data_IF_052906278087
#
_entry.id   IF_052906278087
#
_cell.length_a   1.000
_cell.length_b   1.000
_cell.length_c   1.000
_cell.angle_alpha   90.00
_cell.angle_beta   90.00
_cell.angle_gamma   90.00
#
_symmetry.space_group_name_H-M   'P 1'
#
loop_
_entity.id
_entity.type
_entity.pdbx_description
1 polymer ?
#
# COMPACT_ATOMS: atom_id res chain seq x y z
N UNK A 1 -20.08 5.21 19.01
CA UNK A 1 -19.61 5.81 20.18
C UNK A 1 -20.67 6.10 21.60
N UNK A 2 -19.85 5.25 22.64
CA UNK A 2 -21.71 5.42 23.77
C UNK A 2 -21.94 6.49 24.57
N UNK A 3 -20.04 6.85 24.80
CA UNK A 3 -20.08 8.16 25.82
C UNK A 3 -19.87 9.43 25.16
N UNK A 4 -19.90 10.30 25.84
CA UNK A 4 -19.62 11.84 25.35
C UNK A 4 -17.95 11.74 25.70
N UNK A 5 -16.97 12.28 24.10
CA UNK A 5 -15.93 12.11 24.06
C UNK A 5 -15.28 13.52 23.87
N UNK A 6 -16.43 14.63 23.87
CA UNK A 6 -16.47 15.89 23.88
C UNK A 6 -14.79 17.02 24.87
N UNK A 7 -13.80 17.58 24.10
CA UNK A 7 -12.91 18.30 24.71
C UNK A 7 -11.92 16.96 25.68
N UNK A 8 -12.04 15.19 25.50
CA UNK A 8 -11.23 14.24 25.84
C UNK A 8 -9.95 14.09 25.08
N UNK A 9 -9.03 13.74 25.40
CA UNK A 9 -7.91 13.01 24.86
C UNK A 9 -8.49 11.81 24.88
N UNK A 10 -8.03 10.98 23.31
CA UNK A 10 -9.11 9.87 22.96
C UNK A 10 -7.80 8.95 22.66
N UNK A 11 -7.85 7.55 22.75
CA UNK A 11 -6.65 6.98 22.41
C UNK A 11 -7.66 5.92 21.68
N UNK A 12 -7.19 5.43 20.67
CA UNK A 12 -8.48 4.60 19.47
C UNK A 12 -6.93 3.03 19.26
N UNK A 13 -7.16 2.43 20.06
CA UNK A 13 -6.43 1.15 20.03
C UNK A 13 -6.76 0.26 18.80
N UNK A 14 -6.48 -0.11 17.87
CA UNK A 14 -6.53 -1.08 16.74
C UNK A 14 -5.28 -1.84 15.76
N UNK A 15 -4.90 -2.57 15.70
CA UNK A 15 -4.10 -3.68 15.83
C UNK A 15 -4.40 -4.07 13.58
N UNK A 16 -3.25 -3.81 13.08
CA UNK A 16 -3.07 -4.23 11.35
C UNK A 16 -3.28 -6.21 11.42
N UNK A 17 -4.14 -6.37 12.76
CA UNK A 17 -3.66 -8.06 12.00
C UNK A 17 -5.30 -8.70 11.60
N UNK A 18 -4.85 -9.80 10.82
CA UNK A 18 -6.28 -10.63 10.29
C UNK A 18 -6.90 -9.97 9.27
N UNK A 19 -8.34 -9.74 9.39
CA UNK A 19 -8.81 -9.03 8.37
C UNK A 19 -8.17 -6.96 7.89
N UNK A 20 -7.30 -6.84 7.27
CA UNK A 20 -6.26 -5.54 7.67
C UNK A 20 -7.57 -4.36 7.04
N UNK A 21 -8.31 -4.70 6.16
CA UNK A 21 -8.97 -3.64 5.24
C UNK A 21 -10.08 -3.42 6.07
N UNK A 22 -11.08 -4.04 6.78
CA UNK A 22 -11.89 -4.01 7.84
C UNK A 22 -11.49 -3.62 8.89
N UNK A 23 -10.68 -3.86 9.33
CA UNK A 23 -9.65 -3.25 10.93
C UNK A 23 -9.20 -2.08 10.47
N UNK A 24 -9.04 -1.60 9.46
CA UNK A 24 -8.48 -0.25 8.59
C UNK A 24 -9.62 0.91 8.56
N UNK A 25 -10.32 0.38 7.63
CA UNK A 25 -11.78 1.09 7.82
C UNK A 25 -13.03 1.39 9.12
N UNK A 26 -12.56 0.42 9.93
CA UNK A 26 -13.13 0.50 11.31
C UNK A 26 -12.58 1.42 12.08
N UNK A 27 -10.99 1.39 12.22
CA UNK A 27 -10.49 2.78 12.66
C UNK A 27 -10.38 3.58 11.95
N UNK A 28 -10.43 4.04 11.01
CA UNK A 28 -10.72 5.53 10.01
C UNK A 28 -11.79 5.87 10.43
N UNK A 29 -13.23 5.23 10.17
CA UNK A 29 -14.54 5.41 10.76
C UNK A 29 -14.82 5.86 12.58
N UNK A 30 -14.27 5.37 13.13
CA UNK A 30 -13.67 5.73 14.22
C UNK A 30 -12.85 7.06 14.99
N UNK A 31 -11.68 7.48 14.14
CA UNK A 31 -11.29 8.41 14.35
C UNK A 31 -11.89 9.78 14.01
N UNK A 32 -12.48 9.56 12.58
CA UNK A 32 -13.81 10.18 12.34
C UNK A 32 -14.62 10.58 13.09
N UNK A 33 -15.64 9.39 13.58
CA UNK A 33 -16.74 9.94 14.35
C UNK A 33 -16.06 10.49 15.82
N UNK A 34 -14.69 10.42 16.90
CA UNK A 34 -14.26 11.36 17.64
C UNK A 34 -14.27 12.35 17.41
N UNK A 35 -13.42 12.89 16.38
CA UNK A 35 -13.18 14.38 15.96
C UNK A 35 -14.60 14.47 15.26
N UNK A 36 -15.84 14.23 14.88
CA UNK A 36 -16.64 15.04 14.71
C UNK A 36 -17.40 15.22 15.81
N UNK A 37 -17.37 14.46 16.89
CA UNK A 37 -17.61 14.08 18.51
C UNK A 37 -16.81 15.24 19.44
N UNK A 38 -16.50 15.78 18.48
CA UNK A 38 -15.35 17.09 19.63
C UNK A 38 -14.38 16.72 20.25
N UNK A 39 -13.54 15.16 20.61
CA UNK A 39 -12.86 15.40 20.93
C UNK A 39 -11.50 16.18 20.65
N UNK A 40 -10.83 16.38 21.86
CA UNK A 40 -9.89 17.23 21.92
C UNK A 40 -8.67 17.17 20.99
N UNK A 41 -8.28 15.78 21.17
CA UNK A 41 -7.23 15.40 20.88
C UNK A 41 -7.30 13.66 20.46
N UNK A 42 -7.58 13.09 19.17
CA UNK A 42 -7.17 11.72 18.66
C UNK A 42 -6.23 11.48 18.27
N UNK A 43 -5.69 10.10 19.37
CA UNK A 43 -4.47 9.20 19.37
C UNK A 43 -4.34 7.54 18.08
N UNK A 44 -4.23 7.71 17.33
CA UNK A 44 -4.02 6.06 16.89
C UNK A 44 -3.02 5.42 17.71
N UNK A 45 -3.37 4.25 18.29
CA UNK A 45 -2.57 2.99 18.79
C UNK A 45 -2.55 2.21 18.19
N UNK A 46 -1.71 1.77 17.28
CA UNK A 46 -1.60 0.66 16.22
C UNK A 46 -0.23 -0.29 16.74
N UNK A 47 -0.10 -1.35 17.48
CA UNK A 47 0.73 -2.04 17.75
C UNK A 47 1.30 -2.57 16.76
N UNK A 48 0.25 -3.15 15.69
CA UNK A 48 1.23 -3.86 14.21
C UNK A 48 0.39 -3.04 13.08
N UNK A 49 1.33 -2.11 12.87
CA UNK A 49 0.87 -1.33 11.28
C UNK A 49 0.39 -2.05 10.01
N UNK A 50 -0.71 -1.60 9.83
CA UNK A 50 -1.38 -2.07 8.65
C UNK A 50 -0.25 -1.66 7.54
N UNK A 51 0.34 -2.32 6.59
CA UNK A 51 0.46 -2.27 5.14
C UNK A 51 1.80 -1.94 5.50
N UNK A 52 2.73 -1.93 6.66
CA UNK A 52 4.25 -1.49 6.98
C UNK A 52 5.39 -1.93 6.04
N UNK A 53 4.66 -3.24 5.33
CA UNK A 53 6.18 -4.03 4.88
C UNK A 53 6.08 -3.51 3.03
N UNK A 54 4.87 -2.41 2.55
CA UNK A 54 4.67 -1.89 1.58
C UNK A 54 5.24 -0.67 1.74
N UNK A 55 6.84 -0.42 2.03
CA UNK A 55 7.25 0.95 1.90
C UNK A 55 7.57 1.42 0.54
N UNK A 56 7.27 2.75 -0.06
CA UNK A 56 6.99 3.31 -1.26
C UNK A 56 8.90 2.96 -1.21
N UNK A 57 9.00 2.64 -2.31
CA UNK A 57 10.39 1.96 -3.01
C UNK A 57 10.83 3.20 -3.77
N UNK A 58 12.30 3.66 -3.37
CA UNK A 58 12.94 4.70 -3.30
C UNK A 58 12.90 4.58 -4.80
N UNK A 59 12.81 6.16 -5.65
CA UNK A 59 12.72 6.25 -7.06
C UNK A 59 13.93 5.72 -7.68
N UNK A 60 13.71 4.47 -8.61
CA UNK A 60 14.53 4.36 -9.41
C UNK A 60 14.10 4.44 -10.49
N UNK A 61 15.18 5.53 -11.74
CA UNK A 61 14.82 5.87 -12.77
C UNK A 61 13.92 4.84 -13.93
N UNK A 62 13.98 3.42 -13.79
CA UNK A 62 13.32 1.94 -14.40
C UNK A 62 12.22 1.89 -13.67
N UNK A 63 11.26 2.68 -12.67
CA UNK A 63 9.98 3.05 -12.05
C UNK A 63 10.01 1.72 -11.00
N UNK A 64 9.41 1.52 -9.93
CA UNK A 64 8.94 0.90 -9.05
C UNK A 64 8.81 -1.04 -9.51
N UNK A 65 9.47 -2.03 -8.93
CA UNK A 65 9.86 -3.06 -9.26
C UNK A 65 7.75 -3.55 -9.20
N UNK A 66 7.17 -4.01 -10.42
CA UNK A 66 5.91 -5.11 -10.79
C UNK A 66 5.66 -5.74 -9.28
N UNK A 67 5.08 -5.27 -8.70
CA UNK A 67 4.49 -6.28 -7.51
C UNK A 67 3.26 -7.36 -8.44
N UNK A 68 4.12 -8.57 -8.66
CA UNK A 68 3.75 -9.80 -9.58
C UNK A 68 1.47 -9.55 -8.82
N UNK A 69 1.07 -9.45 -9.29
CA UNK A 69 -0.18 -9.31 -9.05
C UNK A 69 -0.51 -11.45 -8.80
N UNK A 70 -0.50 -11.79 -7.52
CA UNK A 70 -1.52 -13.15 -7.01
C UNK A 70 -2.58 -13.53 -8.20
N UNK A 71 -2.30 -14.71 -9.36
CA UNK A 71 -2.91 -14.98 -10.52
C UNK A 71 -4.46 -15.33 -9.82
N UNK A 72 -4.78 -14.60 -8.71
CA UNK A 72 -6.32 -15.49 -8.58
C UNK A 72 -6.87 -14.62 -7.64
N UNK A 73 -7.66 -13.58 -8.40
CA UNK A 73 -8.57 -13.25 -7.76
C UNK A 73 -9.93 -12.74 -9.08
N UNK A 74 -10.54 -12.72 -9.09
CA UNK A 74 -12.26 -12.60 -10.05
C UNK A 74 -12.27 -11.73 -9.17
N UNK A 75 -12.04 -10.13 -10.17
CA UNK A 75 -12.43 -9.12 -10.10
C UNK A 75 -14.12 -9.21 -10.96
N UNK A 76 -15.30 -8.46 -10.23
CA UNK A 76 -16.36 -8.27 -10.48
C UNK A 76 -16.24 -6.77 -11.15
N UNK A 77 -16.32 -6.70 -12.64
CA UNK A 77 -16.16 -5.43 -13.22
C UNK A 77 -17.70 -4.57 -13.21
N UNK A 78 -17.59 -3.91 -12.01
CA UNK A 78 -18.90 -3.17 -12.24
C UNK A 78 -18.54 -1.47 -11.52
N UNK A 79 -17.41 -1.22 -11.46
CA UNK A 79 -17.46 0.36 -11.59
C UNK A 79 -16.12 1.06 -11.88
N UNK A 80 -16.40 1.00 -13.15
CA UNK A 80 -15.15 1.56 -14.04
C UNK A 80 -16.04 3.17 -14.39
N UNK A 81 -15.49 4.28 -14.51
CA UNK A 81 -15.52 5.61 -15.65
C UNK A 81 -15.30 5.28 -16.81
N UNK A 82 -15.98 5.73 -17.92
CA UNK A 82 -15.63 5.36 -19.39
C UNK A 82 -14.47 5.95 -19.40
N UNK A 83 -13.55 5.26 -19.65
CA UNK A 83 -12.24 5.92 -20.44
C UNK A 83 -13.01 5.39 -22.01
N UNK A 84 -12.50 6.61 -23.00
CA UNK A 84 -12.98 6.76 -24.51
C UNK A 84 -12.06 5.60 -25.37
N UNK A 85 -12.44 4.92 -25.89
CA UNK A 85 -11.56 3.76 -26.86
C UNK A 85 -12.23 4.70 -28.53
N UNK A 86 -11.15 4.47 -28.81
CA UNK A 86 -11.58 4.74 -30.57
C UNK A 86 -12.69 3.65 -31.45
N UNK A 87 -13.63 3.95 -31.82
CA UNK A 87 -14.38 3.06 -32.81
C UNK A 87 -15.18 2.24 -32.32
N UNK A 88 -16.21 2.77 -30.94
CA UNK A 88 -17.62 2.01 -30.66
C UNK A 88 -17.78 3.48 -31.14
N UNK A 89 -19.50 3.19 -31.60
CA UNK A 89 -20.54 4.47 -31.36
C UNK A 89 -19.93 4.76 -29.63
N UNK A 90 -20.44 6.19 -29.14
CA UNK A 90 -21.00 6.48 -28.42
C UNK A 90 -21.82 5.84 -28.16
N UNK A 91 -22.56 5.94 -26.59
CA UNK A 91 -23.56 5.70 -25.99
C UNK A 91 -24.45 7.59 -26.10
N UNK A 92 -25.24 7.44 -26.23
CA UNK A 92 -26.27 8.37 -25.85
C UNK A 92 -26.09 9.74 -24.82
N UNK A 93 -24.66 10.13 -24.62
CA UNK A 93 -24.92 10.86 -23.77
C UNK A 93 -25.80 12.27 -23.72
N UNK A 94 -26.07 12.45 -23.25
CA UNK A 94 -26.95 13.89 -22.77
C UNK A 94 -26.13 15.00 -23.63
N UNK A 95 -26.67 15.09 -25.04
CA UNK A 95 -25.86 16.07 -25.41
C UNK A 95 -26.20 17.56 -24.78
N UNK A 96 -24.80 18.36 -24.52
CA UNK A 96 -24.36 19.51 -23.92
C UNK A 96 -25.75 20.44 -24.52
N UNK A 97 -26.89 20.72 -23.95
CA UNK A 97 -27.85 21.76 -24.04
C UNK A 97 -27.67 22.51 -22.67
N UNK A 98 -26.32 23.71 -23.00
CA UNK A 98 -26.44 24.31 -21.72
C UNK A 98 -27.31 25.52 -21.54
N UNK A 99 -28.18 25.76 -23.10
CA UNK A 99 -29.20 26.60 -23.46
C UNK A 99 -30.38 26.11 -22.59
N UNK A 100 -30.71 24.75 -22.30
CA UNK A 100 -31.89 23.86 -21.75
C UNK A 100 -31.49 24.28 -19.85
N UNK A 101 -30.05 24.25 -19.61
CA UNK A 101 -30.05 24.26 -17.61
C UNK A 101 -29.83 25.80 -17.82
N UNK A 102 -29.95 27.28 -18.91
CA UNK A 102 -29.67 28.42 -18.70
C UNK A 102 -31.07 28.74 -18.57
N UNK A 103 -31.48 27.97 -19.46
CA UNK A 103 -33.21 28.57 -19.38
C UNK A 103 -34.10 28.02 -18.37
N UNK A 104 -33.28 26.71 -17.52
CA UNK A 104 -33.89 26.27 -16.66
C UNK A 104 -33.94 26.90 -15.13
N UNK A 105 -32.08 27.55 -14.93
CA UNK A 105 -31.96 28.35 -13.93
C UNK A 105 -32.54 29.86 -14.60
N UNK A 106 -33.02 30.35 -15.44
CA UNK A 106 -33.53 32.01 -15.62
C UNK A 106 -34.64 31.71 -14.80
N UNK A 107 -35.67 30.37 -15.47
CA UNK A 107 -37.14 29.84 -14.52
C UNK A 107 -37.10 29.79 -13.16
N UNK A 108 -36.16 29.38 -12.58
CA UNK A 108 -35.74 29.35 -11.39
C UNK A 108 -35.33 30.35 -10.56
N UNK A 109 -34.93 31.69 -11.13
CA UNK A 109 -34.90 33.31 -10.70
C UNK A 109 -35.90 33.83 -11.06
N UNK A 110 -36.69 33.61 -11.88
CA UNK A 110 -38.25 34.54 -11.69
C UNK A 110 -39.20 33.89 -10.82
N UNK A 111 -39.29 32.92 -9.96
CA UNK A 111 -40.20 31.93 -8.95
C UNK A 111 -39.14 33.19 -7.77
N UNK A 112 -38.42 33.62 -8.01
CA UNK A 112 -37.72 34.03 -6.40
C UNK A 112 -37.79 35.75 -6.20
N UNK A 113 -38.94 36.44 -7.42
CA UNK A 113 -39.24 38.03 -6.77
C UNK A 113 -40.62 38.36 -7.36
N UNK A 114 -41.55 37.72 -6.45
CA UNK A 114 -42.68 38.40 -6.81
C UNK A 114 -42.96 39.32 -5.35
N UNK A 115 -42.54 40.17 -5.64
CA UNK A 115 -42.87 42.01 -4.43
C UNK A 115 -41.96 42.70 -4.77
N UNK A 116 -41.96 43.54 -5.86
CA UNK A 116 -40.82 45.05 -5.79
C UNK A 116 -41.05 45.51 -7.23
N UNK A 117 -41.42 46.64 -7.20
CA UNK A 117 -41.67 47.82 -8.32
C UNK A 117 -40.49 48.05 -9.00
N UNK A 118 -40.75 48.61 -10.53
CA UNK A 118 -39.14 48.28 -11.56
C UNK A 118 -38.31 49.79 -11.61
N UNK A 119 -37.16 49.20 -11.35
CA UNK A 119 -35.67 50.42 -12.06
C UNK A 119 -35.18 50.15 -13.00
N UNK A 120 -35.44 50.81 -14.19
CA UNK A 120 -34.33 50.88 -15.77
C UNK A 120 -32.73 50.64 -15.18
N UNK A 121 -32.11 49.79 -15.70
CA UNK A 121 -30.53 50.53 -16.63
C UNK A 121 -30.42 49.79 -17.51
N UNK A 122 -29.28 50.60 -18.95
CA UNK A 122 -29.67 50.09 -20.16
C UNK A 122 -27.67 49.30 -20.08
N UNK A 123 -27.22 48.98 -20.99
CA UNK A 123 -26.08 48.34 -21.07
C UNK A 123 -24.97 48.99 -21.97
N UNK A 124 -23.52 48.38 -21.43
CA UNK A 124 -22.36 49.18 -21.83
C UNK A 124 -21.60 48.04 -22.68
N UNK A 125 -21.21 48.23 -24.05
CA UNK A 125 -20.46 47.52 -24.75
C UNK A 125 -19.32 47.06 -24.96
N UNK A 126 -18.77 46.04 -25.78
CA UNK A 126 -17.85 45.72 -26.64
C UNK A 126 -16.66 45.72 -26.28
N UNK A 127 -15.59 44.89 -27.24
CA UNK A 127 -14.24 44.24 -27.89
C UNK A 127 -14.12 42.81 -27.52
N UNK A 128 -13.89 41.87 -28.37
CA UNK A 128 -13.75 42.06 -29.75
C UNK A 128 -11.97 41.99 -29.92
N UNK A 129 -12.42 40.38 -30.57
CA UNK A 129 -10.78 40.20 -30.94
C UNK A 129 -9.56 39.95 -31.33
N UNK A 130 -8.50 38.28 -31.18
CA UNK A 130 -7.73 38.50 -32.11
C UNK A 130 -7.65 37.22 -32.00
N UNK A 131 -7.04 36.24 -33.54
CA UNK A 131 -6.90 35.01 -33.88
C UNK A 131 -5.19 35.01 -33.77
N UNK A 132 -4.80 33.54 -33.45
CA UNK A 132 -3.63 33.25 -34.30
C UNK A 132 -3.81 31.56 -34.95
N UNK A 133 -3.28 31.45 -35.79
CA UNK A 133 -3.51 30.39 -37.15
C UNK A 133 -2.47 29.85 -37.29
N UNK A 134 -2.43 28.38 -37.88
CA UNK A 134 -1.75 27.42 -38.82
C UNK A 134 -0.11 26.71 -38.39
N UNK A 135 -0.15 25.68 -38.33
CA UNK A 135 -0.42 24.69 -40.05
C UNK A 135 -1.19 23.96 -40.09
N UNK A 136 -1.59 23.46 -40.99
CA UNK A 136 -1.84 22.01 -41.69
C UNK A 136 -1.01 21.82 -43.24
N UNK A 137 -0.67 20.36 -42.88
CA UNK A 137 -0.44 19.83 -44.82
C UNK A 137 -0.55 17.98 -44.72
N UNK A 138 -1.62 17.37 -44.84
CA UNK A 138 -1.35 16.45 -46.16
C UNK A 138 -0.58 14.92 -45.67
N UNK A 139 -1.39 14.02 -45.70
CA UNK A 139 -1.82 13.24 -47.16
C UNK A 139 -2.66 12.01 -46.49
N UNK A 140 -4.67 12.25 -47.27
CA UNK A 140 -3.92 11.23 -48.37
C UNK A 140 -3.79 9.80 -48.72
N UNK A 141 -4.30 8.58 -48.40
CA UNK A 141 -5.84 8.50 -49.58
C UNK A 141 -6.04 6.70 -48.98
N UNK A 142 -7.29 5.87 -48.79
CA UNK A 142 -7.68 5.30 -50.21
C UNK A 142 -8.80 4.39 -49.49
N UNK A 143 -9.85 4.04 -49.92
CA UNK A 143 -10.30 2.90 -50.59
C UNK A 143 -11.04 1.85 -49.16
N UNK A 144 -12.12 1.73 -49.23
CA UNK A 144 -13.73 1.60 -49.86
C UNK A 144 -14.34 -0.09 -49.24
N UNK A 145 -15.34 -0.15 -49.33
CA UNK A 145 -16.26 -1.52 -49.20
C UNK A 145 -15.87 -2.72 -49.12
N UNK A 146 -16.81 -3.30 -48.77
CA UNK A 146 -17.92 -4.94 -49.36
C UNK A 146 -17.73 -6.05 -48.23
N UNK A 147 -18.68 -5.50 -47.99
CA UNK A 147 -20.18 -6.89 -47.70
C UNK A 147 -20.08 -8.27 -48.02
N UNK A 148 -20.49 -8.64 -46.78
CA UNK A 148 -21.06 -9.98 -46.41
C UNK A 148 -20.61 -11.73 -46.90
N UNK A 149 -20.71 -12.55 -46.31
CA UNK A 149 -20.59 -13.86 -46.26
C UNK A 149 -20.53 -15.07 -45.23
N UNK A 150 -21.65 -15.49 -44.52
CA UNK A 150 -21.54 -16.40 -43.56
C UNK A 150 -20.45 -17.65 -43.54
N UNK A 151 -20.19 -17.96 -42.64
CA UNK A 151 -20.02 -19.79 -42.34
C UNK A 151 -19.79 -19.54 -40.76
N UNK A 152 -20.16 -20.81 -40.77
CA UNK A 152 -20.74 -21.16 -39.05
C UNK A 152 -19.58 -21.64 -37.86
N UNK A 153 -19.52 -21.12 -36.56
CA UNK A 153 -18.88 -22.26 -35.66
C UNK A 153 -17.77 -23.00 -35.94
N UNK A 154 -16.54 -22.18 -35.37
CA UNK A 154 -15.41 -23.10 -34.74
C UNK A 154 -15.30 -22.38 -33.14
N UNK A 155 -15.64 -23.41 -32.14
CA UNK A 155 -15.68 -22.95 -30.85
C UNK A 155 -13.95 -23.46 -30.74
N UNK A 156 -13.44 -22.85 -30.53
CA UNK A 156 -11.89 -22.85 -29.48
C UNK A 156 -12.20 -22.14 -28.86
N UNK A 157 -12.33 -22.61 -27.40
CA UNK A 157 -12.07 -22.10 -25.94
C UNK A 157 -10.63 -21.65 -25.40
N UNK A 158 -10.15 -20.38 -26.61
CA UNK A 158 -9.26 -19.52 -25.80
C UNK A 158 -9.26 -18.74 -25.00
N UNK A 159 -8.81 -19.03 -24.31
CA UNK A 159 -8.68 -17.61 -22.66
C UNK A 159 -8.04 -17.10 -23.43
N UNK A 160 -9.02 -15.41 -23.74
CA UNK A 160 -8.00 -14.79 -24.56
C UNK A 160 -7.34 -13.72 -22.91
N UNK A 161 -5.85 -13.91 -23.11
CA UNK A 161 -4.59 -13.02 -22.01
C UNK A 161 -5.25 -11.99 -21.65
N UNK A 162 -5.19 -11.30 -21.11
CA UNK A 162 -5.78 -10.25 -21.00
C UNK A 162 -3.93 -9.42 -21.01
N UNK A 163 -3.98 -8.38 -22.43
CA UNK A 163 -2.43 -8.21 -22.75
C UNK A 163 -2.08 -7.42 -21.75
N UNK A 164 -1.02 -8.05 -21.78
CA UNK A 164 0.13 -7.59 -20.41
C UNK A 164 -0.15 -5.85 -20.86
N UNK A 165 -0.06 -5.07 -19.67
CA UNK A 165 -0.01 -3.77 -19.61
C UNK A 165 1.22 -3.02 -19.98
N UNK A 166 1.66 -2.51 -21.58
CA UNK A 166 2.97 -1.99 -21.98
C UNK A 166 2.69 -0.73 -21.58
N UNK A 167 3.35 -0.14 -20.94
CA UNK A 167 3.76 1.65 -20.43
C UNK A 167 3.86 2.32 -21.62
N UNK A 168 3.48 3.34 -22.22
CA UNK A 168 3.55 3.49 -23.21
C UNK A 168 5.05 4.31 -22.73
N UNK A 169 5.96 5.21 -24.19
CA UNK A 169 7.23 5.42 -23.70
C UNK A 169 6.57 6.96 -23.19
N UNK A 170 7.20 7.35 -22.37
CA UNK A 170 7.16 8.40 -21.30
C UNK A 170 6.04 8.41 -20.71
N UNK A 171 5.10 7.77 -20.14
CA UNK A 171 4.14 7.66 -19.54
C UNK A 171 4.78 6.83 -18.02
N UNK A 172 5.11 7.68 -17.05
CA UNK A 172 5.30 7.17 -15.62
C UNK A 172 3.73 5.83 -15.32
N UNK A 173 4.16 4.82 -15.41
CA UNK A 173 3.07 3.87 -14.24
C UNK A 173 2.60 4.60 -12.94
N UNK A 174 1.71 4.84 -13.05
CA UNK A 174 1.21 4.96 -11.42
C UNK A 174 1.68 3.97 -10.72
N UNK A 175 2.08 3.75 -9.70
CA UNK A 175 2.18 2.57 -8.90
C UNK A 175 2.38 3.01 -7.13
N UNK A 176 0.72 2.90 -6.58
CA UNK A 176 0.36 3.35 -5.39
C UNK A 176 1.45 3.26 -4.55
N UNK A 177 1.50 4.49 -4.03
CA UNK A 177 2.31 4.71 -2.59
C UNK A 177 2.01 3.96 -1.33
N UNK A 178 1.81 2.69 -0.99
CA UNK A 178 1.13 2.25 -0.06
C UNK A 178 1.12 2.61 1.25
N UNK A 179 2.09 3.23 1.45
CA UNK A 179 3.24 3.83 2.88
C UNK A 179 2.15 4.91 2.76
N UNK A 180 2.53 6.04 2.19
CA UNK A 180 2.29 7.28 1.77
C UNK A 180 0.64 7.07 2.25
N UNK A 181 -0.14 6.50 1.44
CA UNK A 181 -1.78 6.50 1.32
C UNK A 181 -2.03 6.16 2.50
N UNK A 182 -1.83 5.04 3.50
CA UNK A 182 -2.36 4.59 4.61
C UNK A 182 -1.83 5.82 5.93
N UNK A 183 -0.61 6.61 5.41
CA UNK A 183 -0.72 8.27 6.40
C UNK A 183 -1.68 9.14 6.38
N UNK A 184 -1.85 8.88 4.72
CA UNK A 184 -2.18 10.18 4.21
C UNK A 184 -4.02 10.06 4.92
N UNK A 185 -4.43 8.79 4.68
CA UNK A 185 -5.93 8.23 5.03
C UNK A 185 -6.03 8.18 6.54
N UNK A 186 -5.09 8.04 7.50
CA UNK A 186 -5.19 8.17 8.47
C UNK A 186 -5.18 9.76 9.40
N UNK A 187 -4.26 10.11 8.55
CA UNK A 187 -4.23 12.37 8.89
C UNK A 187 -5.65 12.86 9.19
N UNK A 188 -6.28 12.66 7.19
CA UNK A 188 -7.41 13.24 6.58
C UNK A 188 -8.70 12.44 8.01
N UNK A 189 -8.67 11.48 8.26
CA UNK A 189 -9.72 10.96 8.88
C UNK A 189 -9.76 11.65 10.43
N UNK A 190 -8.62 12.31 11.12
CA UNK A 190 -8.42 13.48 12.07
C UNK A 190 -7.57 12.62 13.20
N UNK A 191 -6.58 11.65 12.47
CA UNK A 191 -5.78 11.36 13.52
C UNK A 191 -4.68 12.69 13.84
N UNK A 192 -4.23 12.85 15.40
CA UNK A 192 -3.67 14.05 15.87
C UNK A 192 -2.25 13.10 16.51
N UNK A 193 -2.24 12.62 16.14
CA UNK A 193 -0.70 11.41 16.77
C UNK A 193 -1.19 9.85 16.70
N UNK A 194 -0.16 9.50 16.31
CA UNK A 194 0.24 8.03 15.97
C UNK A 194 0.99 7.10 17.24
N UNK A 195 0.86 6.50 17.49
CA UNK A 195 1.59 5.48 18.39
C UNK A 195 1.70 4.25 17.52
N UNK A 196 2.90 3.60 17.60
CA UNK A 196 3.10 2.16 17.09
C UNK A 196 4.23 1.23 17.50
N UNK A 197 4.43 0.64 16.98
CA UNK A 197 5.72 -0.80 17.63
C UNK A 197 6.16 -1.38 16.58
N UNK A 198 7.46 -1.22 16.71
CA UNK A 198 8.63 -2.21 15.58
C UNK A 198 8.18 -1.90 14.32
N UNK A 199 7.63 -0.99 13.94
CA UNK A 199 7.75 -0.47 12.17
C UNK A 199 8.69 -0.80 11.48
N UNK A 200 8.39 -1.88 10.37
CA UNK A 200 9.12 -2.70 9.23
C UNK A 200 10.33 -2.04 9.07
N UNK A 201 9.94 -0.96 8.40
CA UNK A 201 11.00 0.28 7.82
C UNK A 201 10.79 1.05 8.48
N UNK A 202 12.00 1.81 9.46
CA UNK A 202 11.63 3.07 10.76
C UNK A 202 11.55 4.09 9.61
N UNK A 203 11.78 4.11 8.05
CA UNK A 203 11.10 5.55 7.71
C UNK A 203 9.83 5.78 7.10
N UNK A 204 8.70 4.92 7.69
CA UNK A 204 7.49 5.07 7.60
C UNK A 204 7.13 6.39 8.58
N UNK A 205 7.88 6.60 9.57
CA UNK A 205 7.60 7.79 10.39
C UNK A 205 7.51 9.29 9.88
N UNK A 206 8.39 9.17 8.37
CA UNK A 206 8.44 10.48 7.90
C UNK A 206 7.24 10.17 6.76
N UNK A 207 6.07 9.23 6.84
CA UNK A 207 5.21 9.83 5.64
C UNK A 207 4.44 10.36 6.61
N UNK A 208 4.13 10.65 8.26
CA UNK A 208 2.96 11.45 8.98
C UNK A 208 3.75 13.00 9.03
N UNK A 209 2.57 13.85 8.57
CA UNK A 209 2.65 15.41 9.29
C UNK A 209 2.16 15.68 10.79
N UNK A 210 2.08 14.51 11.18
CA UNK A 210 1.57 14.27 12.42
C UNK A 210 2.42 13.80 13.34
N UNK A 211 3.02 13.86 14.51
CA UNK A 211 3.62 13.11 15.35
C UNK A 211 3.30 11.70 15.72
N UNK A 212 4.74 10.30 15.31
CA UNK A 212 4.56 9.32 15.72
C UNK A 212 5.82 8.59 16.57
N UNK A 213 4.75 8.46 17.28
CA UNK A 213 5.66 7.33 18.29
C UNK A 213 6.05 5.84 17.82
N UNK A 214 7.33 5.42 17.31
CA UNK A 214 7.42 4.19 17.30
C UNK A 214 8.45 3.43 18.36
N UNK A 215 7.80 3.04 19.27
CA UNK A 215 8.11 1.89 20.48
C UNK A 215 8.97 0.78 19.82
N UNK A 216 10.05 0.65 20.90
CA UNK A 216 10.40 -0.30 20.40
C UNK A 216 10.47 -1.68 21.35
N UNK A 217 10.33 -2.81 20.81
CA UNK A 217 10.10 -4.32 21.65
C UNK A 217 11.46 -4.82 21.96
N UNK A 218 12.62 -4.33 21.69
CA UNK A 218 14.19 -4.97 21.74
C UNK A 218 14.60 -4.64 23.26
N UNK A 219 13.84 -4.21 24.46
CA UNK A 219 13.84 -4.14 26.07
C UNK A 219 13.21 -5.58 26.02
N UNK A 220 11.87 -5.82 26.12
CA UNK A 220 11.37 -6.86 26.05
C UNK A 220 11.98 -8.12 25.55
N UNK A 221 12.46 -8.17 24.39
CA UNK A 221 13.19 -9.40 24.03
C UNK A 221 14.63 -9.57 24.85
N UNK A 222 15.30 -8.56 24.97
CA UNK A 222 16.36 -8.57 25.62
C UNK A 222 16.14 -9.08 27.11
N UNK A 223 15.39 -8.79 27.96
CA UNK A 223 14.54 -9.47 29.39
C UNK A 223 14.25 -10.56 28.83
N UNK A 224 13.09 -11.08 28.01
CA UNK A 224 13.08 -12.48 27.65
C UNK A 224 13.95 -13.37 27.55
N UNK A 225 14.91 -13.03 26.68
CA UNK A 225 16.28 -14.22 26.75
C UNK A 225 16.98 -14.17 27.21
N UNK A 226 17.44 -12.75 29.09
CA UNK A 226 17.63 -13.21 29.70
C UNK A 226 17.28 -14.04 31.01
N UNK A 227 16.08 -14.18 30.78
CA UNK A 227 15.13 -15.15 31.87
C UNK A 227 14.92 -16.33 31.09
N UNK A 228 14.56 -16.41 30.17
CA UNK A 228 14.00 -17.66 29.92
C UNK A 228 14.98 -19.23 28.80
N UNK A 229 16.25 -18.24 28.18
CA UNK A 229 17.06 -18.76 27.53
C UNK A 229 18.20 -18.80 28.49
N UNK A 230 18.39 -20.61 28.47
CA UNK A 230 20.08 -21.00 29.16
C UNK A 230 20.73 -20.84 28.88
N UNK A 231 22.06 -20.22 29.61
CA UNK A 231 23.36 -19.88 29.12
C UNK A 231 22.75 -18.50 27.95
N UNK A 232 22.26 -17.95 27.84
CA UNK A 232 22.33 -16.31 27.22
C UNK A 232 23.80 -15.86 26.84
N UNK A 233 24.33 -16.28 27.71
CA UNK A 233 26.07 -15.31 27.47
C UNK A 233 26.66 -15.91 26.47
N UNK A 234 26.50 -17.32 26.23
CA UNK A 234 27.02 -17.72 25.13
C UNK A 234 25.85 -18.24 23.73
N UNK A 235 24.64 -17.25 23.59
CA UNK A 235 24.13 -17.47 22.37
C UNK A 235 24.89 -16.59 21.15
N UNK A 236 24.05 -16.37 20.40
CA UNK A 236 24.65 -15.81 18.72
C UNK A 236 23.13 -15.36 18.61
N UNK A 237 23.00 -13.92 17.85
CA UNK A 237 21.96 -13.13 17.48
C UNK A 237 21.87 -13.31 16.35
N UNK A 238 20.87 -13.79 15.57
CA UNK A 238 20.86 -14.17 14.19
C UNK A 238 20.02 -13.43 13.69
N UNK A 239 20.26 -12.42 12.42
CA UNK A 239 19.43 -11.84 11.65
C UNK A 239 18.66 -13.13 10.57
N UNK A 240 17.58 -13.29 9.96
CA UNK A 240 17.04 -14.17 8.84
C UNK A 240 17.25 -13.35 7.90
N UNK A 241 17.50 -11.94 7.15
CA UNK A 241 17.56 -11.42 6.51
C UNK A 241 18.48 -10.60 6.24
N UNK A 242 19.25 -9.53 5.40
CA UNK A 242 19.80 -8.42 5.42
C UNK A 242 18.97 -6.61 6.07
N UNK A 243 17.94 -6.96 5.75
CA UNK A 243 17.21 -6.11 6.03
C UNK A 243 16.80 -6.01 8.10
N UNK A 244 16.66 -7.33 8.65
CA UNK A 244 16.89 -7.13 10.19
C UNK A 244 17.92 -7.17 10.74
N UNK A 245 19.29 -6.99 9.97
CA UNK A 245 21.01 -6.99 10.46
C UNK A 245 21.07 -5.83 11.43
N UNK A 246 20.30 -4.27 11.13
CA UNK A 246 20.42 -3.15 12.52
C UNK A 246 19.76 -3.69 13.40
N UNK A 247 18.77 -4.69 13.50
CA UNK A 247 17.91 -4.58 14.41
C UNK A 247 18.09 -5.88 15.38
N UNK A 248 18.88 -6.52 14.72
CA UNK A 248 19.59 -8.25 15.66
C UNK A 248 21.01 -7.45 16.17
N UNK A 249 21.79 -6.83 15.40
CA UNK A 249 23.18 -6.23 16.03
C UNK A 249 22.66 -5.59 17.03
N UNK A 250 22.07 -4.97 16.97
CA UNK A 250 21.32 -3.56 18.25
C UNK A 250 21.14 -4.41 19.36
N UNK A 251 20.97 -5.50 19.24
CA UNK A 251 20.10 -6.74 20.26
C UNK A 251 21.28 -7.41 21.01
N UNK A 252 22.59 -7.80 20.06
CA UNK A 252 23.56 -8.55 20.29
C UNK A 252 24.33 -7.48 21.01
N UNK A 253 24.74 -6.42 20.70
CA UNK A 253 25.55 -5.57 20.95
C UNK A 253 25.18 -4.70 22.49
N UNK A 254 23.89 -4.64 22.69
CA UNK A 254 23.63 -4.59 24.10
C UNK A 254 23.30 -5.40 25.34
N UNK A 255 23.67 -6.70 24.56
CA UNK A 255 23.90 -7.89 25.36
C UNK A 255 24.92 -8.17 25.56
N UNK A 256 26.44 -7.72 24.55
CA UNK A 256 27.78 -8.50 24.36
C UNK A 256 27.83 -9.74 24.09
N UNK A 257 27.25 -9.96 22.74
CA UNK A 257 26.71 -11.50 21.97
C UNK A 257 27.32 -11.35 20.92
N UNK A 258 27.61 -11.77 20.37
CA UNK A 258 27.91 -12.01 19.59
C UNK A 258 26.72 -11.99 17.84
N UNK A 259 27.18 -11.32 16.25
CA UNK A 259 25.94 -11.59 15.57
C UNK A 259 26.43 -12.38 14.57
N UNK A 260 25.18 -13.16 13.83
CA UNK A 260 25.27 -13.64 12.16
C UNK A 260 24.10 -13.52 11.95
N UNK A 261 24.63 -13.59 10.30
CA UNK A 261 23.59 -13.15 9.33
C UNK A 261 23.71 -13.78 7.89
N UNK A 262 21.80 -14.03 7.95
CA UNK A 262 21.60 -15.34 6.75
C UNK A 262 21.69 -14.07 5.90
N UNK A 263 22.58 -14.19 4.59
CA UNK A 263 22.23 -13.90 3.51
C UNK A 263 21.28 -14.64 2.03
N UNK A 264 20.21 -14.39 1.77
CA UNK A 264 19.59 -14.98 0.65
C UNK A 264 20.19 -14.48 -1.10
N UNK A 265 20.71 -15.15 -1.21
CA UNK A 265 20.92 -15.14 -2.58
C UNK A 265 20.27 -15.36 -3.49
N UNK A 266 19.56 -14.50 -4.53
CA UNK A 266 18.30 -14.76 -5.49
C UNK A 266 18.89 -14.54 -7.02
N UNK A 267 19.45 -16.11 -7.33
CA UNK A 267 20.00 -15.89 -8.35
C UNK A 267 18.62 -16.47 -9.87
N UNK A 268 18.82 -15.81 -10.18
CA UNK A 268 17.83 -16.16 -11.57
C UNK A 268 18.08 -17.05 -12.44
N UNK A 269 18.18 -18.14 -11.65
CA UNK A 269 18.46 -19.62 -12.94
C UNK A 269 17.33 -19.42 -14.01
N UNK A 270 17.91 -19.47 -15.09
CA UNK A 270 17.34 -19.66 -16.35
C UNK A 270 17.08 -21.08 -16.22
N UNK A 271 16.56 -21.83 -16.10
CA UNK A 271 15.98 -23.48 -16.27
C UNK A 271 15.38 -23.84 -14.88
N UNK A 272 14.20 -24.72 -15.05
CA UNK A 272 13.10 -25.29 -14.38
C UNK A 272 13.12 -25.53 -12.57
N UNK A 273 14.65 -24.83 -12.11
CA UNK A 273 14.34 -24.86 -10.40
C UNK A 273 14.51 -23.53 -10.04
N UNK A 274 13.34 -22.86 -9.86
CA UNK A 274 12.74 -21.76 -9.14
C UNK A 274 12.84 -21.54 -8.04
N UNK A 275 13.11 -22.80 -7.12
CA UNK A 275 12.56 -23.05 -5.49
C UNK A 275 13.91 -22.89 -4.97
N UNK A 276 14.85 -22.97 -5.28
CA UNK A 276 15.59 -22.72 -4.21
C UNK A 276 16.70 -21.85 -4.17
N UNK A 277 16.50 -20.74 -3.80
CA UNK A 277 17.75 -18.93 -3.36
C UNK A 277 18.30 -19.79 -2.00
N UNK A 278 19.74 -19.21 -2.78
CA UNK A 278 20.60 -20.00 -1.74
C UNK A 278 21.12 -19.23 -0.68
N UNK A 279 20.86 -19.74 0.59
CA UNK A 279 21.11 -18.97 1.88
C UNK A 279 22.30 -19.23 2.02
N UNK A 280 23.51 -18.59 2.50
CA UNK A 280 24.33 -18.56 3.14
C UNK A 280 24.67 -17.77 4.52
N UNK A 281 25.44 -18.52 5.12
CA UNK A 281 25.15 -18.11 6.64
C UNK A 281 26.52 -17.07 6.88
N UNK A 282 26.42 -16.33 7.40
CA UNK A 282 28.13 -15.52 7.85
C UNK A 282 28.09 -15.51 9.54
N UNK A 283 29.07 -16.11 10.02
CA UNK A 283 29.25 -15.91 11.81
C UNK A 283 29.25 -16.97 12.28
N UNK A 284 30.07 -17.65 12.95
CA UNK A 284 29.83 -19.18 13.45
C UNK A 284 29.05 -19.34 14.52
N UNK A 285 27.94 -20.38 14.10
CA UNK A 285 26.89 -20.90 14.86
C UNK A 285 27.08 -22.15 15.95
N UNK A 286 28.16 -22.30 15.41
CA UNK A 286 28.28 -24.05 16.14
C UNK A 286 28.88 -24.26 17.32
N UNK A 287 28.06 -25.79 17.91
CA UNK A 287 27.33 -25.94 19.34
C UNK A 287 27.36 -24.47 20.17
N UNK A 288 26.26 -23.36 19.61
CA UNK A 288 26.18 -22.58 20.26
C UNK A 288 24.37 -22.06 19.94
N UNK A 289 23.68 -21.52 21.43
CA UNK A 289 22.36 -21.39 20.93
C UNK A 289 22.03 -19.95 20.10
N UNK A 290 21.96 -20.33 18.99
CA UNK A 290 20.72 -19.38 17.99
C UNK A 290 19.69 -18.77 18.32
N UNK A 291 19.85 -17.18 18.25
CA UNK A 291 18.20 -16.86 18.68
C UNK A 291 17.73 -16.25 17.03
N UNK A 292 17.37 -16.59 16.59
CA UNK A 292 16.91 -15.67 15.04
C UNK A 292 15.53 -14.60 15.90
N UNK A 293 16.35 -13.14 15.23
CA UNK A 293 15.54 -11.90 15.83
C UNK A 293 14.67 -11.83 14.36
N UNK A 294 13.52 -11.05 13.89
CA UNK A 294 13.00 -10.66 12.86
C UNK A 294 11.99 -9.56 14.07
N UNK A 295 11.24 -8.54 12.69
CA UNK A 295 10.34 -7.95 12.88
C UNK A 295 8.73 -8.56 13.26
N UNK A 296 8.51 -9.45 12.64
CA UNK A 296 7.37 -9.79 11.93
C UNK A 296 7.71 -11.62 11.11
N UNK A 297 6.42 -11.93 11.71
CA UNK A 297 6.82 -13.67 11.25
C UNK A 297 5.33 -13.81 10.20
N UNK A 298 5.43 -13.73 9.53
CA UNK A 298 3.71 -14.20 8.33
C UNK A 298 3.53 -15.88 8.39
N UNK A 299 4.08 -16.15 7.03
CA UNK A 299 3.99 -17.46 6.67
C UNK A 299 5.27 -18.42 7.50
N UNK A 300 5.92 -17.74 8.42
CA UNK A 300 6.65 -18.59 8.67
C UNK A 300 8.39 -19.13 7.88
N UNK A 301 8.37 -19.17 6.31
CA UNK A 301 9.14 -19.83 6.10
C UNK A 301 10.40 -19.01 5.95
N UNK A 302 10.28 -17.91 6.22
CA UNK A 302 11.88 -17.62 6.00
C UNK A 302 12.54 -18.00 7.49
N UNK A 303 11.95 -17.78 7.97
CA UNK A 303 12.89 -18.15 9.96
C UNK A 303 12.67 -19.66 10.00
N UNK A 304 12.05 -20.80 9.33
CA UNK A 304 11.88 -22.43 9.30
C UNK A 304 13.23 -22.69 8.58
N UNK A 305 13.51 -21.70 7.50
CA UNK A 305 14.41 -22.12 6.34
C UNK A 305 15.87 -21.85 6.98
N UNK A 306 15.63 -20.47 8.13
CA UNK A 306 17.16 -19.81 8.67
C UNK A 306 17.06 -20.88 9.49
N UNK A 307 16.30 -21.66 10.36
CA UNK A 307 16.69 -22.45 11.39
C UNK A 307 16.96 -23.75 10.63
N UNK A 308 16.73 -24.55 9.75
CA UNK A 308 16.85 -25.58 8.81
C UNK A 308 18.13 -25.37 9.03
N UNK A 309 19.19 -23.92 8.26
CA UNK A 309 20.31 -23.82 7.90
C UNK A 309 21.10 -23.81 9.27
N UNK A 310 20.47 -23.09 10.19
CA UNK A 310 21.49 -23.10 11.36
C UNK A 310 21.49 -24.14 12.37
N UNK A 311 21.12 -25.34 12.35
CA UNK A 311 20.71 -26.47 12.42
C UNK A 311 21.93 -27.28 11.89
N UNK A 312 22.03 -27.23 10.45
CA UNK A 312 23.07 -27.72 9.23
C UNK A 312 24.39 -27.55 9.71
N UNK A 313 24.28 -25.90 10.41
CA UNK A 313 25.78 -25.63 10.20
C UNK A 313 26.32 -26.06 11.99
N UNK A 314 25.50 -26.52 12.38
CA UNK A 314 25.76 -27.06 13.71
C UNK A 314 25.45 -26.28 15.22
N UNK A 315 24.33 -25.65 14.80
CA UNK A 315 23.75 -24.51 16.45
C UNK A 315 23.16 -25.87 17.28
N UNK A 316 23.33 -25.53 18.74
CA UNK A 316 23.06 -26.52 19.73
C UNK A 316 21.40 -26.62 19.74
N UNK A 317 21.43 -25.46 19.55
CA UNK A 317 19.29 -25.04 19.84
C UNK A 317 19.27 -23.75 19.03
N UNK A 318 18.18 -23.78 18.56
CA UNK A 318 17.90 -22.32 17.73
C UNK A 318 16.40 -22.14 18.60
N UNK A 319 16.29 -20.36 18.50
CA UNK A 319 15.07 -19.82 19.18
C UNK A 319 14.66 -19.07 17.56
N UNK A 320 13.38 -18.84 18.01
CA UNK A 320 13.29 -17.66 16.86
C UNK A 320 12.09 -16.59 17.49
N UNK A 321 12.35 -15.17 17.93
CA UNK A 321 11.67 -14.28 18.55
C UNK A 321 11.27 -13.33 17.52
N UNK A 322 10.32 -12.51 17.78
CA UNK A 322 9.40 -11.88 16.51
C UNK A 322 8.48 -10.70 17.30
N UNK A 323 8.94 -9.40 16.64
CA UNK A 323 7.66 -8.58 17.87
C UNK A 323 5.84 -9.17 17.21
N UNK A 324 6.51 -8.78 16.00
CA UNK A 324 4.54 -9.11 15.42
C UNK A 324 4.31 -10.55 15.06
N UNK A 325 3.80 -11.44 15.53
CA UNK A 325 3.32 -12.91 14.75
C UNK A 325 1.91 -12.69 13.71
N UNK A 326 2.12 -12.17 12.65
CA UNK A 326 1.00 -12.31 12.15
C UNK A 326 0.27 -13.81 11.53
N UNK A 327 1.20 -14.45 11.63
CA UNK A 327 1.47 -16.41 11.26
C UNK A 327 0.06 -16.72 10.42
N UNK A 328 0.56 -16.33 9.08
CA UNK A 328 -0.74 -16.42 8.29
C UNK A 328 -0.29 -17.98 7.48
N UNK A 329 -1.42 -18.13 6.93
CA UNK A 329 -1.23 -19.63 5.96
C UNK A 329 -0.77 -20.90 7.17
N UNK A 330 -0.15 -21.55 6.46
CA UNK A 330 0.73 -22.69 6.93
C UNK A 330 2.13 -22.36 7.73
N UNK A 331 1.88 -21.06 8.81
CA UNK A 331 3.04 -21.00 9.68
C UNK A 331 3.38 -21.60 10.72
N UNK A 332 2.82 -22.51 11.26
CA UNK A 332 2.82 -23.64 12.69
C UNK A 332 2.38 -25.01 12.02
#
# INVERSE_FOLDING_TARGET
>A
IQESVREKDVYIIQSGGGKVNDHLLELLITISACKTASAKRVTAVLPLFPYSRQSDIPYKKSGAPLVKSSAHTQFTFDSTPSTPHPGKAESQGMNNDVDSFQKSLARAQIESESNGSPVKRRPIANGGKRSDTLEAARTESSLTNGVNGDEAASTSSGVSKVPEFEPRPGYRQWVAQAGTLIADLLTCAGADHIITMDLHDPQYQGFFDIPVDNLYGRPLLKRYIQRHIPDYRNCIIVSPDAGGAKRATAIADSMEVEFALIHKERRPTKIADRQNATMMLVGDVRDRTAILIDDLADTSNTITRAAKLLKKEGAAKVYALVTHGILSGDAI
#
